data_IF_877632687841
#
_entry.id   IF_877632687841
#
_cell.length_a   1.000
_cell.length_b   1.000
_cell.length_c   1.000
_cell.angle_alpha   90.00
_cell.angle_beta   90.00
_cell.angle_gamma   90.00
#
_symmetry.space_group_name_H-M   'P 1'
#
loop_
_entity.id
_entity.type
_entity.pdbx_description
1 polymer ?
#
# COMPACT_ATOMS: atom_id res chain seq x y z
N UNK A 1 5.90 16.34 -26.19
CA UNK A 1 7.85 15.02 -26.07
C UNK A 1 6.91 13.99 -24.71
N UNK A 2 6.54 12.88 -25.39
CA UNK A 2 6.49 11.45 -24.07
C UNK A 2 7.42 11.11 -23.52
N UNK A 3 7.15 11.09 -22.24
CA UNK A 3 8.04 11.04 -21.25
C UNK A 3 7.91 9.26 -21.29
N UNK A 4 8.62 8.84 -22.05
CA UNK A 4 9.12 7.29 -22.37
C UNK A 4 9.77 7.40 -20.99
N UNK A 5 9.67 6.59 -19.51
CA UNK A 5 10.90 6.51 -18.24
C UNK A 5 11.48 5.84 -18.89
N UNK A 6 12.94 5.62 -18.67
CA UNK A 6 14.09 4.64 -19.52
C UNK A 6 13.84 3.46 -18.26
N UNK A 7 13.35 3.62 -17.76
CA UNK A 7 13.68 2.19 -16.68
C UNK A 7 13.48 0.72 -17.27
N UNK A 8 12.62 0.26 -17.94
CA UNK A 8 12.45 -0.71 -18.64
C UNK A 8 13.98 -0.92 -19.60
N UNK A 9 14.38 -0.31 -20.06
CA UNK A 9 15.31 -0.51 -21.17
C UNK A 9 16.52 -0.50 -19.85
N UNK A 10 16.60 0.82 -19.17
CA UNK A 10 18.05 0.49 -18.43
C UNK A 10 18.32 -0.71 -17.62
N UNK A 11 17.19 -1.35 -16.96
CA UNK A 11 16.87 -3.19 -16.67
C UNK A 11 17.77 -3.84 -17.59
N UNK A 12 16.71 -3.83 -18.86
CA UNK A 12 17.43 -4.44 -19.59
C UNK A 12 18.74 -4.64 -20.03
N UNK A 13 19.45 -3.47 -20.09
CA UNK A 13 21.22 -2.61 -20.55
C UNK A 13 22.25 -3.87 -18.76
N UNK A 14 21.32 -3.78 -18.01
CA UNK A 14 21.95 -3.97 -16.77
C UNK A 14 21.93 -5.42 -16.53
N UNK A 15 20.71 -6.19 -17.10
CA UNK A 15 20.67 -7.51 -17.26
C UNK A 15 21.61 -7.97 -18.27
N UNK A 16 21.97 -7.86 -19.17
CA UNK A 16 22.82 -8.14 -20.34
C UNK A 16 24.58 -7.93 -19.96
N UNK A 17 24.75 -6.31 -18.94
CA UNK A 17 25.96 -6.68 -18.64
C UNK A 17 25.89 -7.29 -17.43
N UNK A 18 25.20 -7.59 -16.90
CA UNK A 18 25.33 -9.08 -15.63
C UNK A 18 25.56 -10.27 -16.72
N UNK A 19 24.89 -10.87 -17.43
CA UNK A 19 25.27 -11.95 -18.02
C UNK A 19 26.30 -12.16 -18.45
N UNK A 20 27.19 -11.09 -19.03
CA UNK A 20 28.40 -10.55 -19.83
C UNK A 20 29.42 -10.69 -18.34
N UNK A 21 29.04 -10.41 -17.01
CA UNK A 21 30.17 -10.41 -16.56
C UNK A 21 30.96 -11.89 -16.57
N UNK A 22 32.50 -11.58 -15.88
CA UNK A 22 32.76 -13.08 -15.68
C UNK A 22 33.02 -13.52 -14.46
N UNK A 23 32.87 -14.62 -14.25
CA UNK A 23 32.42 -15.83 -13.39
C UNK A 23 33.29 -14.85 -11.74
N UNK A 24 34.41 -14.74 -11.87
CA UNK A 24 35.12 -13.43 -10.24
C UNK A 24 34.70 -12.70 -10.41
N UNK A 25 33.84 -11.60 -10.85
CA UNK A 25 33.29 -10.70 -10.81
C UNK A 25 31.87 -10.80 -10.20
N UNK A 26 31.00 -11.59 -10.72
CA UNK A 26 29.56 -12.65 -10.06
C UNK A 26 30.02 -13.16 -8.69
N UNK A 27 30.87 -13.98 -8.43
CA UNK A 27 31.69 -14.45 -7.27
C UNK A 27 31.97 -13.55 -6.41
N UNK A 28 32.75 -12.12 -6.17
CA UNK A 28 32.69 -10.64 -5.50
C UNK A 28 31.22 -10.60 -5.16
N UNK A 29 30.20 -10.38 -6.14
CA UNK A 29 28.94 -10.14 -5.88
C UNK A 29 28.12 -11.09 -4.53
N UNK A 30 28.18 -12.51 -5.09
CA UNK A 30 27.70 -13.00 -4.23
C UNK A 30 28.12 -13.11 -2.65
N UNK A 31 29.79 -12.87 -2.97
CA UNK A 31 30.63 -13.22 -1.59
C UNK A 31 29.64 -11.65 -0.27
N UNK A 32 30.01 -10.30 -1.22
CA UNK A 32 29.29 -9.38 -0.61
C UNK A 32 27.63 -9.87 -0.10
N UNK A 33 26.88 -10.09 -0.98
CA UNK A 33 25.62 -10.30 -0.74
C UNK A 33 25.56 -11.69 0.24
N UNK A 34 26.60 -12.70 0.55
CA UNK A 34 26.60 -13.33 1.86
C UNK A 34 26.68 -13.20 3.15
N UNK A 35 27.58 -11.69 3.42
CA UNK A 35 28.29 -11.12 4.27
C UNK A 35 26.95 -10.25 4.62
N UNK A 36 26.58 -9.55 3.93
CA UNK A 36 25.22 -8.30 4.48
C UNK A 36 23.81 -9.71 4.81
N UNK A 37 23.97 -10.45 4.19
CA UNK A 37 23.37 -11.91 4.62
C UNK A 37 23.55 -12.22 6.07
N UNK A 38 24.38 -12.61 6.74
CA UNK A 38 24.89 -12.91 7.56
C UNK A 38 24.97 -11.35 9.07
N UNK A 39 25.13 -10.63 8.43
CA UNK A 39 25.73 -9.27 9.21
C UNK A 39 23.88 -9.57 9.35
N UNK A 40 23.41 -8.77 8.86
CA UNK A 40 21.91 -8.63 9.17
C UNK A 40 20.78 -9.63 9.86
N UNK A 41 21.76 -11.08 9.40
CA UNK A 41 21.20 -12.01 10.35
C UNK A 41 21.18 -11.80 12.04
N UNK A 42 22.80 -11.99 12.08
CA UNK A 42 23.33 -11.52 13.80
C UNK A 42 22.34 -10.40 14.00
N UNK A 43 22.20 -9.59 13.41
CA UNK A 43 21.72 -8.30 13.90
C UNK A 43 20.17 -8.55 14.18
N UNK A 44 19.27 -9.22 13.40
CA UNK A 44 18.25 -9.48 13.72
C UNK A 44 18.21 -10.34 15.06
N UNK A 45 19.25 -11.26 15.26
CA UNK A 45 18.60 -12.65 16.20
C UNK A 45 19.29 -11.57 17.74
N UNK A 46 19.58 -10.28 17.87
CA UNK A 46 20.33 -9.47 18.80
C UNK A 46 18.68 -8.58 19.14
N UNK A 47 18.04 -8.75 18.22
CA UNK A 47 16.78 -8.20 18.83
C UNK A 47 15.93 -8.64 19.74
N UNK A 48 15.07 -7.72 20.66
CA UNK A 48 14.08 -8.69 21.33
C UNK A 48 13.09 -9.19 20.66
N UNK A 49 12.20 -9.92 21.72
CA UNK A 49 11.24 -10.76 20.85
C UNK A 49 9.99 -9.82 20.71
N UNK A 50 9.93 -8.88 21.49
CA UNK A 50 8.87 -8.06 21.34
C UNK A 50 9.63 -6.81 20.14
N UNK A 51 10.37 -6.41 19.58
CA UNK A 51 11.03 -5.82 18.55
C UNK A 51 11.17 -7.13 17.25
N UNK A 52 11.45 -8.02 17.26
CA UNK A 52 11.19 -9.17 16.24
C UNK A 52 9.60 -9.17 16.20
N UNK A 53 8.75 -9.07 16.98
CA UNK A 53 6.92 -9.21 16.48
C UNK A 53 6.69 -7.68 15.93
N UNK A 54 7.16 -6.98 16.41
CA UNK A 54 6.83 -5.49 15.51
C UNK A 54 7.16 -5.31 14.26
N UNK A 55 8.45 -5.99 13.66
CA UNK A 55 8.71 -5.98 12.67
C UNK A 55 8.32 -7.08 11.77
N UNK A 56 7.72 -8.20 12.48
CA UNK A 56 6.98 -8.97 11.77
C UNK A 56 5.47 -8.35 11.00
N UNK A 57 4.58 -7.81 12.46
CA UNK A 57 3.49 -7.21 12.26
C UNK A 57 3.46 -6.13 11.44
N UNK A 58 4.74 -5.34 11.17
CA UNK A 58 4.68 -4.51 10.31
C UNK A 58 5.05 -4.44 8.73
N UNK A 59 5.15 -5.54 8.96
CA UNK A 59 5.36 -6.95 7.58
C UNK A 59 4.30 -7.21 7.13
N UNK A 60 3.31 -7.72 7.34
CA UNK A 60 2.06 -8.33 7.45
C UNK A 60 1.41 -7.04 6.98
N UNK A 61 1.26 -5.95 7.55
CA UNK A 61 0.60 -4.73 7.52
C UNK A 61 1.04 -4.64 6.01
N UNK A 62 2.42 -4.09 5.90
CA UNK A 62 2.46 -3.77 4.44
C UNK A 62 1.89 -4.60 3.16
N UNK A 63 2.33 -5.50 3.68
CA UNK A 63 2.08 -7.45 2.80
C UNK A 63 0.89 -6.82 2.47
N UNK A 64 -0.25 -7.14 3.53
CA UNK A 64 -1.92 -7.02 3.08
C UNK A 64 -1.98 -5.49 2.54
N UNK A 65 -1.65 -4.08 2.81
CA UNK A 65 -1.83 -3.15 2.16
C UNK A 65 -1.61 -3.63 0.61
N UNK A 66 -0.30 -3.57 0.24
CA UNK A 66 0.02 -4.19 -1.25
C UNK A 66 -0.99 -5.08 -1.88
N UNK A 67 -1.40 -6.04 -1.11
CA UNK A 67 -2.52 -7.32 -1.62
C UNK A 67 -3.59 -6.41 -2.13
N UNK A 68 -4.33 -4.97 -1.12
CA UNK A 68 -5.31 -4.84 -0.75
C UNK A 68 -5.23 -3.60 -2.26
N UNK A 69 -4.46 -2.74 -2.63
CA UNK A 69 -3.87 -2.20 -3.68
C UNK A 69 -4.06 -2.95 -4.96
N UNK A 70 -3.29 -4.08 -4.90
CA UNK A 70 -3.45 -5.09 -5.98
C UNK A 70 -4.75 -5.52 -6.67
N UNK A 71 -5.65 -5.96 -5.47
CA UNK A 71 -7.03 -6.28 -5.91
C UNK A 71 -8.05 -4.62 -6.14
N UNK A 72 -7.96 -3.77 -5.64
CA UNK A 72 -8.23 -2.42 -6.33
C UNK A 72 -8.31 -1.96 -7.63
N UNK A 73 -6.87 -1.80 -7.76
CA UNK A 73 -6.11 -1.88 -9.05
C UNK A 73 -7.11 -2.58 -10.33
N UNK A 74 -6.97 -4.40 -10.03
CA UNK A 74 -7.69 -4.90 -10.94
C UNK A 74 -9.03 -4.54 -10.75
N UNK A 75 -9.71 -4.51 -10.18
CA UNK A 75 -10.97 -3.74 -9.95
C UNK A 75 -12.11 -2.96 -10.67
N UNK A 76 -10.65 -1.67 -10.57
CA UNK A 76 -11.01 -1.05 -11.58
C UNK A 76 -10.57 -0.92 -13.08
N UNK A 77 -9.99 -1.76 -13.39
CA UNK A 77 -9.40 -2.70 -14.86
C UNK A 77 -10.77 -3.24 -14.92
N UNK A 78 -11.13 -3.87 -14.69
CA UNK A 78 -12.86 -4.41 -14.61
C UNK A 78 -13.79 -3.93 -14.95
N UNK A 79 -14.15 -2.74 -13.82
CA UNK A 79 -14.74 -1.70 -14.43
C UNK A 79 -14.91 -0.63 -15.63
N UNK A 80 -13.42 -0.50 -16.19
CA UNK A 80 -13.12 0.29 -17.14
C UNK A 80 -13.18 -0.66 -18.27
N UNK A 81 -13.02 -2.02 -18.60
CA UNK A 81 -13.27 -2.77 -19.94
C UNK A 81 -14.90 -3.16 -19.94
N UNK A 82 -15.13 -3.16 -18.97
CA UNK A 82 -16.27 -3.39 -18.37
C UNK A 82 -17.85 -2.46 -19.11
N UNK A 83 -16.86 -1.19 -19.01
CA UNK A 83 -18.18 -0.09 -19.18
C UNK A 83 -18.67 0.01 -17.82
N UNK A 84 -18.41 0.38 -16.42
CA UNK A 84 -19.28 0.29 -15.47
C UNK A 84 -19.95 1.29 -15.53
N UNK A 85 -21.18 1.94 -15.57
CA UNK A 85 -21.94 3.10 -15.41
C UNK A 85 -21.74 4.20 -14.36
N UNK A 86 -21.17 5.40 -14.42
CA UNK A 86 -20.63 6.11 -13.93
C UNK A 86 -22.08 6.68 -12.93
N UNK A 87 -21.77 6.73 -11.88
CA UNK A 87 -22.59 7.35 -10.78
C UNK A 87 -22.73 9.05 -11.52
N UNK A 88 -24.05 9.16 -11.63
CA UNK A 88 -24.59 10.64 -12.42
C UNK A 88 -23.75 11.07 -10.98
N UNK A 89 -23.84 12.80 -11.19
CA UNK A 89 -23.37 14.02 -10.80
C UNK A 89 -24.60 14.92 -9.67
N UNK A 90 -24.52 14.93 -8.44
CA UNK A 90 -25.43 15.97 -8.11
C UNK A 90 -25.82 16.99 -8.11
N UNK A 91 -26.99 17.29 -7.97
CA UNK A 91 -27.54 18.62 -8.13
C UNK A 91 -26.58 20.07 -8.12
N UNK A 92 -25.33 19.81 -7.08
CA UNK A 92 -24.36 20.80 -6.73
C UNK A 92 -23.53 20.94 -7.96
N UNK A 93 -23.36 19.70 -8.14
CA UNK A 93 -21.89 19.11 -9.03
C UNK A 93 -22.65 19.63 -10.62
N UNK A 94 -23.93 19.49 -11.00
CA UNK A 94 -24.76 19.74 -12.31
C UNK A 94 -24.55 21.14 -12.45
N UNK A 95 -24.76 22.04 -11.48
CA UNK A 95 -24.81 23.16 -11.19
C UNK A 95 -22.92 23.89 -11.32
N UNK A 96 -22.23 23.52 -10.89
CA UNK A 96 -20.77 23.69 -11.00
C UNK A 96 -20.41 23.64 -12.45
N UNK A 97 -20.93 22.49 -12.92
CA UNK A 97 -20.43 21.83 -14.30
C UNK A 97 -20.85 23.11 -15.19
N UNK A 98 -22.24 22.98 -14.94
CA UNK A 98 -22.47 24.10 -15.88
C UNK A 98 -21.91 25.40 -15.83
N UNK A 99 -21.92 26.05 -14.90
CA UNK A 99 -21.09 27.07 -14.33
C UNK A 99 -19.96 27.27 -14.91
N UNK A 100 -19.06 26.36 -15.03
CA UNK A 100 -17.65 25.87 -15.68
C UNK A 100 -17.60 26.13 -16.92
N UNK A 101 -18.46 25.34 -17.66
CA UNK A 101 -18.78 24.90 -19.19
C UNK A 101 -19.54 26.45 -19.63
N UNK A 102 -19.71 27.70 -18.69
CA UNK A 102 -20.12 29.02 -19.31
C UNK A 102 -19.13 29.78 -19.08
N UNK A 103 -17.95 29.25 -18.56
CA UNK A 103 -16.27 30.09 -18.67
C UNK A 103 -15.81 30.44 -19.98
N UNK A 104 -15.95 31.67 -20.44
CA UNK A 104 -14.65 32.15 -21.65
C UNK A 104 -13.62 32.03 -21.27
N UNK A 105 -12.75 31.76 -19.64
CA UNK A 105 -11.63 31.96 -19.75
C UNK A 105 -11.15 30.11 -19.15
N UNK A 106 -10.05 30.01 -19.79
CA UNK A 106 -9.93 28.32 -19.33
C UNK A 106 -9.04 28.49 -18.34
N UNK A 107 -9.72 27.84 -17.06
CA UNK A 107 -9.05 27.72 -15.76
C UNK A 107 -7.43 26.57 -15.84
N UNK A 108 -6.58 27.22 -15.81
CA UNK A 108 -5.13 26.11 -16.38
C UNK A 108 -4.59 25.98 -15.48
N UNK A 109 -4.93 25.79 -13.84
CA UNK A 109 -4.15 25.68 -12.57
C UNK A 109 -4.85 24.82 -11.57
N UNK A 110 -4.69 24.36 -10.78
CA UNK A 110 -5.71 23.48 -9.83
C UNK A 110 -6.33 23.99 -8.80
N UNK A 111 -5.30 25.16 -8.50
CA UNK A 111 -5.61 25.97 -7.12
C UNK A 111 -6.33 27.03 -7.41
N UNK A 112 -6.62 27.58 -9.05
CA UNK A 112 -8.03 28.42 -9.75
C UNK A 112 -9.07 27.47 -10.15
N UNK A 113 -8.62 26.16 -9.88
CA UNK A 113 -9.91 25.23 -10.03
C UNK A 113 -10.68 25.04 -8.94
N UNK A 114 -9.60 24.82 -7.84
CA UNK A 114 -10.62 24.98 -6.48
C UNK A 114 -10.85 25.80 -5.78
N UNK A 115 -10.65 27.63 -6.24
CA UNK A 115 -11.09 28.28 -5.83
C UNK A 115 -12.11 29.09 -6.66
N UNK A 116 -12.50 28.63 -7.87
CA UNK A 116 -13.40 28.36 -8.59
C UNK A 116 -14.73 27.84 -8.03
N UNK A 117 -14.42 26.06 -7.57
CA UNK A 117 -15.29 25.37 -7.23
C UNK A 117 -15.90 25.95 -5.72
N UNK A 118 -14.92 26.58 -5.10
CA UNK A 118 -15.20 27.06 -3.91
C UNK A 118 -16.77 28.06 -4.23
N UNK A 119 -15.72 28.83 -4.75
CA UNK A 119 -17.24 30.34 -4.99
C UNK A 119 -18.11 29.76 -5.69
N UNK A 120 -18.42 28.62 -6.67
CA UNK A 120 -19.71 28.45 -6.89
C UNK A 120 -20.57 27.42 -5.96
N UNK A 121 -19.85 26.88 -5.08
CA UNK A 121 -20.36 25.92 -3.95
C UNK A 121 -21.03 27.35 -3.00
N UNK A 122 -20.31 28.26 -2.44
CA UNK A 122 -21.09 29.23 -2.21
C UNK A 122 -22.11 30.21 -2.59
N UNK A 123 -22.09 29.83 -3.86
CA UNK A 123 -22.90 30.68 -4.43
C UNK A 123 -24.01 29.94 -4.38
N UNK A 124 -24.43 28.46 -4.56
CA UNK A 124 -25.32 27.38 -4.58
C UNK A 124 -26.40 27.25 -3.25
N UNK A 125 -25.04 27.50 -2.24
CA UNK A 125 -25.49 27.75 -0.57
C UNK A 125 -26.64 28.73 -0.90
N UNK A 126 -26.02 30.61 -1.54
CA UNK A 126 -27.35 30.82 -1.60
C UNK A 126 -28.36 31.21 -2.84
N UNK A 127 -28.49 29.90 -2.88
CA UNK A 127 -29.79 29.97 -4.49
C UNK A 127 -31.09 29.85 -3.45
N UNK A 128 -32.37 30.24 -3.49
CA UNK A 128 -33.24 30.13 -3.50
C UNK A 128 -33.71 28.41 -3.92
N UNK A 129 -35.07 27.53 -3.55
CA UNK A 129 -35.23 26.28 -3.83
C UNK A 129 -35.40 26.30 -5.06
N UNK A 130 -36.26 27.30 -5.66
CA UNK A 130 -36.79 27.86 -7.03
C UNK A 130 -35.58 27.67 -8.03
N UNK A 131 -34.90 28.41 -7.26
CA UNK A 131 -33.30 28.00 -9.04
C UNK A 131 -32.71 26.68 -8.64
N UNK A 132 -32.89 26.53 -7.74
CA UNK A 132 -32.24 24.80 -7.51
C UNK A 132 -32.54 23.43 -8.05
N UNK A 133 -34.27 23.78 -8.00
CA UNK A 133 -35.15 22.74 -8.55
C UNK A 133 -34.50 22.04 -10.25
N UNK A 134 -34.23 22.94 -10.85
CA UNK A 134 -33.80 22.81 -12.35
C UNK A 134 -32.96 21.23 -12.05
N UNK A 135 -31.77 21.80 -11.74
CA UNK A 135 -30.69 20.73 -11.48
C UNK A 135 -31.07 19.64 -9.99
N UNK A 136 -32.09 19.96 -9.52
CA UNK A 136 -32.56 18.48 -8.62
C UNK A 136 -33.53 17.65 -9.75
N UNK A 137 -34.23 18.18 -10.72
CA UNK A 137 -35.31 17.20 -11.51
C UNK A 137 -33.75 16.46 -12.31
N UNK A 138 -33.13 17.38 -12.97
CA UNK A 138 -32.20 16.80 -13.71
C UNK A 138 -31.43 15.40 -13.10
N UNK A 139 -30.91 16.13 -11.70
CA UNK A 139 -30.49 15.11 -11.26
C UNK A 139 -31.24 13.68 -11.08
N UNK A 140 -32.43 13.78 -10.88
CA UNK A 140 -33.72 12.97 -10.59
C UNK A 140 -33.63 11.81 -11.77
N UNK A 141 -33.82 12.23 -12.47
CA UNK A 141 -33.60 11.94 -14.38
C UNK A 141 -32.45 11.23 -14.60
N UNK A 142 -31.00 11.64 -14.50
CA UNK A 142 -30.20 10.98 -14.32
C UNK A 142 -29.57 9.98 -13.52
N UNK A 143 -30.54 10.24 -12.31
CA UNK A 143 -30.69 8.76 -10.95
C UNK A 143 -31.25 8.58 -11.82
N UNK A 144 -32.44 8.01 -11.80
CA UNK A 144 -33.14 7.00 -12.38
C UNK A 144 -32.69 5.95 -14.04
N UNK A 145 -32.38 6.95 -15.08
CA UNK A 145 -31.64 6.41 -15.75
C UNK A 145 -30.42 5.54 -15.55
N UNK A 146 -28.76 5.93 -14.86
CA UNK A 146 -28.63 5.26 -13.73
C UNK A 146 -28.66 4.03 -12.98
N UNK A 147 -29.76 4.14 -12.47
CA UNK A 147 -29.73 2.24 -11.97
C UNK A 147 -30.27 1.65 -12.69
N UNK A 148 -31.01 2.41 -14.03
CA UNK A 148 -31.69 0.99 -14.60
C UNK A 148 -30.37 0.38 -15.40
N UNK A 149 -29.09 1.68 -16.24
CA UNK A 149 -28.07 1.48 -16.68
C UNK A 149 -27.35 0.04 -15.84
N UNK A 150 -27.35 0.32 -14.58
CA UNK A 150 -26.33 -0.56 -13.46
C UNK A 150 -26.69 -1.59 -13.04
N UNK A 151 -28.48 -2.05 -13.40
CA UNK A 151 -29.32 -3.52 -12.97
C UNK A 151 -28.64 -3.86 -14.55
N UNK A 152 -28.68 -3.84 -15.26
CA UNK A 152 -28.45 -4.27 -16.75
C UNK A 152 -27.10 -4.78 -16.58
N UNK A 153 -25.99 -4.23 -16.55
CA UNK A 153 -24.93 -3.97 -16.18
C UNK A 153 -24.47 -4.97 -15.37
N UNK A 154 -25.25 -5.08 -14.03
CA UNK A 154 -24.87 -6.21 -13.27
C UNK A 154 -25.57 -7.45 -13.38
N UNK A 155 -26.47 -7.05 -13.79
CA UNK A 155 -26.96 -8.62 -15.04
C UNK A 155 -26.23 -9.51 -15.96
N UNK A 156 -25.91 -8.50 -16.60
CA UNK A 156 -24.64 -8.84 -17.72
C UNK A 156 -23.12 -9.44 -17.28
N UNK A 157 -23.19 -8.68 -15.72
CA UNK A 157 -21.71 -9.48 -15.77
C UNK A 157 -21.89 -10.21 -14.46
N UNK A 158 -23.10 -10.87 -13.69
CA UNK A 158 -23.16 -11.31 -12.18
C UNK A 158 -22.17 -12.26 -11.94
N UNK A 159 -21.79 -12.69 -13.21
CA UNK A 159 -21.11 -13.93 -13.06
C UNK A 159 -19.24 -13.97 -12.76
N UNK A 160 -18.94 -12.68 -13.57
CA UNK A 160 -17.76 -12.32 -12.86
C UNK A 160 -17.90 -11.27 -11.80
N UNK A 161 -18.57 -10.78 -11.64
CA UNK A 161 -19.03 -9.83 -10.07
C UNK A 161 -18.65 -11.25 -8.89
N UNK A 162 -19.57 -12.05 -9.18
CA UNK A 162 -19.32 -13.24 -8.43
C UNK A 162 -18.02 -14.04 -7.69
N UNK A 163 -17.44 -14.29 -8.93
CA UNK A 163 -15.66 -14.51 -9.15
C UNK A 163 -15.01 -13.45 -8.25
N UNK A 164 -14.89 -12.00 -8.74
CA UNK A 164 -14.32 -11.03 -7.88
C UNK A 164 -14.70 -10.49 -6.57
N UNK A 165 -16.16 -11.39 -6.01
CA UNK A 165 -16.01 -11.20 -4.73
C UNK A 165 -15.84 -12.82 -3.55
N UNK A 166 -15.73 -14.02 -4.71
CA UNK A 166 -14.78 -15.04 -4.00
C UNK A 166 -13.61 -14.61 -4.25
N UNK A 167 -12.91 -14.26 -5.01
CA UNK A 167 -11.08 -14.03 -5.31
C UNK A 167 -10.80 -12.64 -3.76
N UNK A 168 -11.57 -11.87 -3.53
CA UNK A 168 -11.35 -10.76 -2.48
C UNK A 168 -11.47 -11.31 -1.55
N UNK A 169 -12.80 -12.02 -0.97
CA UNK A 169 -12.59 -13.48 0.01
C UNK A 169 -11.99 -14.08 0.32
N UNK A 170 -11.33 -14.60 -0.61
CA UNK A 170 -9.83 -15.69 -0.59
C UNK A 170 -8.76 -15.03 -0.04
N UNK A 171 -8.67 -13.83 -1.05
CA UNK A 171 -7.70 -13.17 -0.68
C UNK A 171 -7.55 -11.99 0.81
N UNK A 172 -8.60 -12.14 1.36
CA UNK A 172 -8.83 -11.76 2.86
C UNK A 172 -8.58 -12.54 3.90
N UNK A 173 -8.83 -13.84 3.82
CA UNK A 173 -8.83 -15.06 4.18
C UNK A 173 -7.56 -15.90 4.18
N UNK A 174 -6.67 -15.42 2.72
CA UNK A 174 -5.66 -15.74 3.14
C UNK A 174 -4.57 -14.45 3.64
N UNK A 175 -5.26 -13.30 3.93
CA UNK A 175 -4.47 -12.15 4.57
C UNK A 175 -4.52 -12.79 6.27
N UNK A 176 -5.93 -13.24 6.63
CA UNK A 176 -5.88 -13.39 7.92
C UNK A 176 -5.24 -14.72 8.16
N UNK A 177 -5.12 -16.32 7.39
CA UNK A 177 -4.49 -16.93 7.78
C UNK A 177 -2.81 -16.62 7.51
N UNK A 178 -2.69 -15.24 6.91
CA UNK A 178 -0.93 -14.88 7.07
C UNK A 178 -0.80 -14.35 8.74
N UNK A 179 -1.69 -14.20 9.17
CA UNK A 179 -1.51 -13.62 10.65
C UNK A 179 -1.16 -15.39 11.44
N UNK A 180 0.08 -15.70 11.42
CA UNK A 180 1.01 -16.65 11.90
C UNK A 180 0.59 -17.40 12.63
N UNK A 181 -0.27 -18.60 12.52
CA UNK A 181 -0.71 -19.63 12.94
C UNK A 181 0.40 -19.18 14.90
N UNK A 182 -0.35 -19.24 15.47
CA UNK A 182 0.31 -18.95 16.87
C UNK A 182 1.05 -19.80 17.54
N UNK A 183 0.66 -20.97 16.75
CA UNK A 183 1.39 -23.04 17.46
C UNK A 183 3.20 -22.88 17.30
N UNK A 184 3.94 -22.19 16.82
CA UNK A 184 5.17 -22.90 16.71
C UNK A 184 5.97 -21.35 17.04
N UNK A 185 5.89 -20.57 17.49
CA UNK A 185 6.80 -20.05 17.83
C UNK A 185 5.85 -18.88 19.06
N UNK A 186 6.00 -19.45 20.09
CA UNK A 186 5.68 -18.94 21.28
C UNK A 186 6.80 -17.89 21.92
N UNK A 187 6.44 -17.01 21.38
CA UNK A 187 7.16 -15.63 21.79
C UNK A 187 7.05 -15.56 23.41
N UNK A 188 7.68 -16.43 24.34
CA UNK A 188 7.79 -16.66 25.90
C UNK A 188 7.96 -14.65 26.05
N UNK A 189 6.86 -13.60 26.14
CA UNK A 189 7.06 -12.91 26.23
C UNK A 189 7.61 -12.23 27.96
N UNK A 190 6.90 -13.22 28.80
CA UNK A 190 7.24 -13.65 29.73
C UNK A 190 9.26 -14.10 30.50
N UNK A 191 9.29 -14.21 29.56
CA UNK A 191 11.49 -13.89 29.78
C UNK A 191 11.66 -12.74 29.78
N UNK A 192 11.51 -11.39 29.41
CA UNK A 192 12.18 -10.31 29.13
C UNK A 192 11.81 -10.01 30.16
N UNK A 193 11.11 -9.87 31.23
CA UNK A 193 10.92 -9.11 32.64
C UNK A 193 11.99 -9.23 33.61
N UNK A 194 12.85 -10.18 33.59
CA UNK A 194 14.48 -9.73 34.05
C UNK A 194 15.36 -9.18 34.18
N UNK A 195 15.15 -8.84 32.46
CA UNK A 195 16.20 -7.86 32.10
C UNK A 195 15.87 -6.62 32.13
N UNK A 196 14.80 -6.01 32.21
CA UNK A 196 14.13 -4.95 32.29
C UNK A 196 14.48 -4.31 33.91
N UNK A 197 14.13 -4.95 34.99
CA UNK A 197 14.83 -4.44 36.10
C UNK A 197 15.79 -4.03 36.43
N UNK A 198 16.90 -4.33 35.82
CA UNK A 198 18.03 -4.58 36.19
C UNK A 198 18.80 -3.06 35.17
N UNK A 199 18.25 -3.20 33.79
CA UNK A 199 18.57 -2.32 33.03
C UNK A 199 18.13 -0.71 33.10
N UNK A 200 17.15 -1.03 34.31
CA UNK A 200 16.02 0.24 34.61
C UNK A 200 16.69 0.90 35.58
N UNK A 201 17.36 -0.38 36.74
CA UNK A 201 18.09 0.05 38.07
C UNK A 201 19.27 0.96 37.32
N UNK A 202 20.04 0.40 36.38
CA UNK A 202 21.14 1.12 35.24
C UNK A 202 20.59 2.37 35.20
N UNK A 203 19.77 2.65 34.56
CA UNK A 203 19.51 3.78 33.86
C UNK A 203 19.10 5.03 34.49
N UNK A 204 18.03 4.64 35.97
CA UNK A 204 17.94 5.76 36.76
C UNK A 204 19.34 6.23 37.54
N UNK A 205 20.44 5.59 37.58
CA UNK A 205 21.76 5.71 38.30
C UNK A 205 22.28 6.69 37.47
N UNK A 206 22.33 7.04 36.15
CA UNK A 206 23.06 7.48 34.84
C UNK A 206 22.18 9.21 34.41
N UNK A 207 21.04 9.09 35.21
CA UNK A 207 19.96 10.01 34.24
C UNK A 207 19.92 11.41 35.48
N UNK A 208 20.02 11.31 36.61
CA UNK A 208 20.50 12.47 37.75
C UNK A 208 21.49 13.21 37.05
N UNK A 209 21.90 13.61 36.05
CA UNK A 209 23.24 14.29 35.29
C UNK A 209 22.70 15.00 34.37
N UNK A 210 22.31 15.73 34.23
CA UNK A 210 21.84 16.90 32.97
C UNK A 210 20.44 17.08 32.17
N UNK A 211 19.60 18.32 32.79
CA UNK A 211 18.19 18.53 31.87
C UNK A 211 18.57 19.09 30.39
N UNK A 212 17.58 19.20 29.98
CA UNK A 212 16.62 19.89 29.35
C UNK A 212 17.46 19.93 27.26
N UNK A 213 17.00 19.59 26.19
CA UNK A 213 16.38 20.92 25.16
C UNK A 213 15.42 19.82 24.55
N UNK A 214 14.72 20.05 24.23
CA UNK A 214 13.53 19.93 22.75
C UNK A 214 14.86 20.25 21.64
N UNK A 215 14.87 19.07 20.57
CA UNK A 215 14.10 19.91 18.90
C UNK A 215 14.57 18.51 18.07
N UNK A 216 12.95 18.54 17.56
CA UNK A 216 12.64 18.02 16.10
C UNK A 216 13.94 18.05 15.17
N UNK A 217 14.94 17.18 14.73
CA UNK A 217 15.81 16.98 13.14
C UNK A 217 14.81 15.91 12.89
N UNK A 218 14.69 15.85 11.24
CA UNK A 218 13.77 14.84 10.35
C UNK A 218 15.67 14.24 9.95
N UNK A 219 15.83 12.75 10.15
CA UNK A 219 16.99 12.15 10.00
C UNK A 219 17.13 10.81 9.28
N UNK A 220 17.72 10.64 8.25
CA UNK A 220 18.43 9.55 7.72
C UNK A 220 17.84 8.02 7.85
N UNK A 221 17.01 7.74 8.57
CA UNK A 221 16.76 6.05 9.05
C UNK A 221 15.77 6.00 8.42
N UNK A 222 14.87 6.11 7.38
CA UNK A 222 14.39 5.96 6.28
C UNK A 222 14.79 4.63 5.17
N UNK A 223 16.11 5.06 4.92
CA UNK A 223 16.98 3.58 4.06
C UNK A 223 17.53 2.95 5.27
N UNK A 224 17.77 2.76 6.33
CA UNK A 224 18.22 1.51 7.05
C UNK A 224 16.62 1.06 7.43
N UNK A 225 15.49 1.19 7.72
CA UNK A 225 14.31 0.62 8.01
C UNK A 225 13.94 -0.19 6.62
N UNK A 226 14.28 0.37 5.26
CA UNK A 226 13.85 0.05 4.11
C UNK A 226 15.33 -1.40 3.84
N UNK A 227 15.70 -0.77 4.92
CA UNK A 227 17.13 -2.23 4.12
C UNK A 227 16.63 -3.17 5.16
N UNK A 228 16.31 -3.40 6.35
CA UNK A 228 15.96 -4.45 7.17
C UNK A 228 14.45 -4.83 6.56
N UNK A 229 13.68 -4.28 6.34
CA UNK A 229 12.21 -4.81 5.54
C UNK A 229 12.93 -5.52 4.45
N UNK A 230 13.78 -5.39 3.40
CA UNK A 230 14.27 -5.97 2.18
C UNK A 230 14.91 -7.28 2.63
N UNK A 231 15.21 -7.37 3.33
CA UNK A 231 16.13 -8.47 4.32
C UNK A 231 15.32 -9.73 5.14
N UNK A 232 13.83 -8.77 5.79
CA UNK A 232 12.94 -9.68 6.39
C UNK A 232 12.43 -10.71 4.91
N UNK A 233 12.32 -9.65 4.07
CA UNK A 233 11.56 -10.44 2.61
C UNK A 233 12.70 -11.68 2.03
N UNK A 234 13.82 -11.22 1.96
CA UNK A 234 14.80 -12.35 1.54
C UNK A 234 14.90 -13.11 2.46
N UNK A 235 14.95 -13.03 3.73
CA UNK A 235 15.04 -14.29 4.45
C UNK A 235 13.29 -15.27 4.69
N UNK A 236 12.59 -14.73 4.65
CA UNK A 236 11.03 -15.21 4.49
C UNK A 236 11.14 -16.00 3.13
N UNK A 237 11.57 -15.67 1.89
CA UNK A 237 11.70 -16.31 0.66
C UNK A 237 12.44 -17.36 0.64
N UNK A 238 13.84 -17.08 1.50
CA UNK A 238 14.93 -18.17 1.55
C UNK A 238 14.47 -19.52 2.34
N UNK A 239 13.74 -18.78 3.44
CA UNK A 239 13.26 -20.55 4.95
C UNK A 239 11.76 -20.72 3.78
N UNK A 240 10.92 -20.25 3.26
CA UNK A 240 9.82 -21.05 2.50
C UNK A 240 10.26 -21.92 1.24
N UNK A 241 11.27 -21.49 0.85
CA UNK A 241 12.22 -22.74 0.04
C UNK A 241 12.79 -23.55 0.90
N UNK A 242 13.33 -23.61 1.49
CA UNK A 242 13.62 -24.75 2.49
C UNK A 242 12.78 -26.11 2.90
N UNK A 243 11.22 -25.33 3.12
CA UNK A 243 10.45 -25.87 3.80
C UNK A 243 9.78 -26.96 2.47
N UNK A 244 9.81 -26.42 1.50
CA UNK A 244 9.59 -27.07 -0.10
C UNK A 244 10.47 -28.34 -0.22
N UNK A 245 11.62 -28.11 0.23
CA UNK A 245 12.80 -28.42 -0.42
C UNK A 245 12.69 -29.98 0.47
N UNK A 246 12.52 -29.73 2.29
CA UNK A 246 12.41 -31.07 2.76
C UNK A 246 11.45 -31.91 2.67
N UNK A 247 10.23 -31.51 2.20
CA UNK A 247 8.82 -31.80 2.16
C UNK A 247 9.06 -32.54 0.60
N UNK A 248 9.33 -32.37 -0.30
CA UNK A 248 10.10 -33.14 -1.59
C UNK A 248 11.21 -34.59 -1.01
N UNK A 249 11.94 -34.61 -0.03
CA UNK A 249 12.33 -35.18 0.14
C UNK A 249 12.13 -36.75 1.20
N UNK A 250 10.86 -36.75 1.51
CA UNK A 250 9.83 -37.54 2.32
C UNK A 250 9.39 -38.51 1.69
N UNK A 251 9.44 -38.42 0.21
CA UNK A 251 8.93 -39.55 -0.84
C UNK A 251 9.73 -40.80 -1.25
N UNK A 252 10.91 -41.80 -0.74
CA UNK A 252 10.93 -42.55 -1.39
C UNK A 252 10.68 -43.70 -0.06
#
# INVERSE_FOLDING_TARGET
>A
MTGKSGGPEILKILSTNWKNLSEDEKQNYSERAKKIGDELRDNFEKLTNRQKKELWDKHVEKRNKLLRLRMKKKLQKFYAETNRPKRPLTSNWVFIKECFELQTKPIKTLAKVNKFVAQMSQRWLQMTDAEKQPYADEMQVNIAAYHKEMAEWKQKYASEIRVWKEEEAKAALKARGTQFTQAHFEWNIDGDRDVDEKEAIHQMLLDNSTHLVERREWSKDDDKEEAIQRMFLAISTYLGRKEISQNQRIEY
#
